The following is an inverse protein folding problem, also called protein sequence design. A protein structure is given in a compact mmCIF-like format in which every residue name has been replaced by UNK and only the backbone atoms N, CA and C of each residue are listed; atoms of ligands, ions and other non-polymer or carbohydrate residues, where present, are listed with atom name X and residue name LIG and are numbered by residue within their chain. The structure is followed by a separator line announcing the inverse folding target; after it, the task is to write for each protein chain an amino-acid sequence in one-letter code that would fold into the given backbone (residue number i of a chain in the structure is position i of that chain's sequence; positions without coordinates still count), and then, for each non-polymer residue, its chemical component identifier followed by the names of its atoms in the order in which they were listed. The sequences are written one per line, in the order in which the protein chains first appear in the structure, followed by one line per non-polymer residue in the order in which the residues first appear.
data_IF_138027926351
#
_entry.id   IF_138027926351
#
_cell.length_a   1.000
_cell.length_b   1.000
_cell.length_c   1.000
_cell.angle_alpha   90.00
_cell.angle_beta   90.00
_cell.angle_gamma   90.00
#
_symmetry.space_group_name_H-M   'P 1'
#
loop_
_entity.id
_entity.type
_entity.pdbx_description
1 polymer ?
#
# COMPACT_ATOMS: atom_id res chain seq x y z
N UNK A 1 -5.10 15.88 35.94
CA UNK A 1 -4.24 14.53 35.96
C UNK A 1 -4.76 12.86 35.76
N UNK A 2 -5.13 12.86 37.33
CA UNK A 2 -5.13 11.49 37.44
C UNK A 2 -7.20 10.76 37.00
N UNK A 3 -7.57 12.28 37.62
CA UNK A 3 -8.82 12.30 37.17
C UNK A 3 -9.49 11.99 35.55
N UNK A 4 -8.79 12.54 34.82
CA UNK A 4 -8.69 13.16 33.43
C UNK A 4 -8.48 11.64 32.87
N UNK A 5 -7.27 10.60 33.12
CA UNK A 5 -7.03 9.80 32.51
C UNK A 5 -8.28 8.51 32.76
N UNK A 6 -8.51 8.71 33.71
CA UNK A 6 -9.28 7.68 33.89
C UNK A 6 -10.91 7.69 32.95
N UNK A 7 -11.07 9.15 32.91
CA UNK A 7 -12.50 9.41 32.78
C UNK A 7 -12.07 8.83 30.82
N UNK A 8 -11.05 9.33 30.64
CA UNK A 8 -10.57 9.25 29.08
C UNK A 8 -10.35 7.44 28.95
N UNK A 9 -10.06 6.92 30.10
CA UNK A 9 -9.67 4.86 30.15
C UNK A 9 -11.21 4.89 29.09
N UNK A 10 -12.18 5.17 30.89
CA UNK A 10 -13.84 4.65 30.78
C UNK A 10 -14.40 4.88 28.92
N UNK A 11 -13.93 6.00 28.30
CA UNK A 11 -14.41 6.76 27.28
C UNK A 11 -14.11 5.87 25.76
N UNK A 12 -12.49 5.34 25.58
CA UNK A 12 -11.75 4.32 25.15
C UNK A 12 -12.65 3.26 25.44
N UNK A 13 -12.53 2.80 26.57
CA UNK A 13 -13.13 1.55 26.86
C UNK A 13 -14.74 0.87 26.20
N UNK A 14 -15.81 2.25 26.56
CA UNK A 14 -16.86 2.46 25.72
C UNK A 14 -16.80 2.55 23.83
N UNK A 15 -15.74 2.92 23.76
CA UNK A 15 -15.40 3.32 22.19
C UNK A 15 -15.05 2.09 21.05
N UNK A 16 -14.06 1.35 22.09
CA UNK A 16 -14.15 0.12 21.74
C UNK A 16 -15.08 -1.15 21.76
N UNK A 17 -15.55 -1.31 22.54
CA UNK A 17 -16.99 -1.87 22.71
C UNK A 17 -18.24 -1.44 21.43
N UNK A 18 -18.34 -0.19 21.13
CA UNK A 18 -18.99 -0.19 20.19
C UNK A 18 -18.00 -0.27 18.38
N UNK A 19 -16.66 -0.02 18.34
CA UNK A 19 -16.19 -0.71 17.45
C UNK A 19 -16.30 -2.00 16.89
N UNK A 20 -15.90 -3.10 18.34
CA UNK A 20 -16.02 -4.18 17.96
C UNK A 20 -17.68 -4.95 17.52
N UNK A 21 -18.44 -4.28 17.77
CA UNK A 21 -19.42 -4.44 17.72
C UNK A 21 -20.27 -3.96 16.15
N UNK A 22 -19.53 -3.06 15.89
CA UNK A 22 -20.36 -1.51 14.53
C UNK A 22 -19.66 -2.61 13.69
N UNK A 23 -18.15 -3.48 13.84
CA UNK A 23 -17.23 -4.12 12.67
C UNK A 23 -16.86 -5.88 12.62
N UNK A 24 -18.55 -5.69 13.76
CA UNK A 24 -18.23 -7.55 13.84
C UNK A 24 -18.50 -8.35 12.30
N UNK A 25 -17.67 -8.85 12.11
CA UNK A 25 -17.67 -9.33 10.83
C UNK A 25 -17.11 -9.03 9.70
N UNK A 26 -16.79 -7.65 10.01
CA UNK A 26 -15.91 -7.12 8.66
C UNK A 26 -14.37 -7.28 8.53
N UNK A 27 -14.12 -7.97 7.45
CA UNK A 27 -12.30 -8.00 7.15
C UNK A 27 -11.80 -7.00 6.82
N UNK A 28 -12.26 -5.87 6.09
CA UNK A 28 -11.28 -4.50 5.76
C UNK A 28 -10.85 -3.60 7.85
N UNK A 29 -11.73 -4.32 9.07
CA UNK A 29 -11.13 -3.70 10.51
C UNK A 29 -10.42 -4.79 10.78
N UNK A 30 -9.31 -4.05 11.19
CA UNK A 30 -8.01 -4.92 12.38
C UNK A 30 -7.87 -4.45 13.68
N UNK A 31 -8.63 -4.93 14.88
CA UNK A 31 -7.67 -4.50 16.01
C UNK A 31 -6.91 -5.07 16.08
N UNK A 32 -5.30 -3.87 16.14
CA UNK A 32 -3.79 -4.01 16.32
C UNK A 32 -3.41 -4.38 17.81
N UNK A 33 -4.39 -3.49 18.31
CA UNK A 33 -4.42 -3.83 20.36
C UNK A 33 -5.62 -2.82 21.01
N UNK A 34 -6.01 -2.84 21.79
CA UNK A 34 -7.04 -2.24 22.46
C UNK A 34 -6.60 -0.47 22.15
N UNK A 35 -5.42 0.06 21.89
CA UNK A 35 -5.57 1.34 21.68
C UNK A 35 -5.31 1.17 20.30
N UNK A 36 -4.97 0.60 19.22
CA UNK A 36 -4.59 0.27 17.97
C UNK A 36 -5.81 -0.25 16.63
N UNK A 37 -6.00 0.42 15.95
CA UNK A 37 -6.77 0.13 15.07
C UNK A 37 -6.63 0.27 13.64
N UNK A 38 -6.86 -0.33 12.32
CA UNK A 38 -6.22 -0.65 11.47
C UNK A 38 -7.83 -0.86 10.00
N UNK A 39 -8.21 -0.25 9.86
CA UNK A 39 -9.19 -0.52 8.53
C UNK A 39 -8.47 -0.06 6.92
N UNK A 40 -9.15 -0.70 6.59
CA UNK A 40 -9.09 -0.85 4.94
C UNK A 40 -9.76 -0.11 3.98
N UNK A 41 -9.65 0.88 3.39
CA UNK A 41 -10.28 1.66 3.07
C UNK A 41 -10.39 1.53 0.94
N UNK A 42 -11.17 1.02 0.72
CA UNK A 42 -11.20 -0.03 -0.64
C UNK A 42 -10.92 -1.12 -0.79
N UNK A 43 -11.39 -1.85 -2.00
CA UNK A 43 -11.04 -2.84 -2.15
C UNK A 43 -9.99 -3.85 -2.43
N UNK A 44 -9.77 -4.66 -2.67
CA UNK A 44 -8.47 -5.29 -2.55
C UNK A 44 -7.35 -4.98 -3.84
N UNK A 45 -8.66 -5.03 -4.54
CA UNK A 45 -7.88 -5.08 -6.30
C UNK A 45 -8.02 -3.55 -6.40
N UNK A 46 -8.70 -2.35 -5.55
CA UNK A 46 -8.59 -1.06 -6.02
C UNK A 46 -7.09 -0.41 -5.91
N UNK A 47 -6.75 0.28 -7.09
CA UNK A 47 -5.51 1.12 -7.18
C UNK A 47 -5.47 1.91 -5.94
N UNK A 48 -6.55 3.07 -5.89
CA UNK A 48 -6.78 3.69 -4.82
C UNK A 48 -6.89 3.26 -3.37
N UNK A 49 -7.20 1.99 -2.91
CA UNK A 49 -7.59 1.26 -1.91
C UNK A 49 -5.98 2.07 -1.09
N UNK A 50 -6.17 2.09 0.33
CA UNK A 50 -5.30 2.50 1.42
C UNK A 50 -5.65 2.00 2.69
N UNK A 51 -4.66 1.88 3.46
CA UNK A 51 -4.69 1.00 5.02
C UNK A 51 -4.80 2.76 6.06
N UNK A 52 -5.54 2.86 6.51
CA UNK A 52 -5.41 3.55 7.48
C UNK A 52 -5.16 3.19 8.93
N UNK A 53 -4.49 3.50 9.36
CA UNK A 53 -4.10 3.05 11.21
C UNK A 53 -4.18 4.33 12.00
N UNK A 54 -5.12 4.26 13.14
CA UNK A 54 -5.11 5.08 14.32
C UNK A 54 -5.31 4.14 15.39
N UNK A 55 -4.16 5.35 16.74
CA UNK A 55 -3.99 4.39 17.58
C UNK A 55 -4.44 6.10 18.81
N UNK A 56 -4.70 5.17 19.95
CA UNK A 56 -5.25 6.74 21.28
C UNK A 56 -4.22 6.66 22.25
N UNK A 57 -3.93 7.93 22.08
CA UNK A 57 -3.13 8.23 23.02
C UNK A 57 -4.12 7.78 24.46
N UNK A 58 -3.39 8.44 25.58
CA UNK A 58 -3.40 8.04 27.21
C UNK A 58 -5.02 9.07 27.31
N UNK A 59 -4.60 10.37 26.87
CA UNK A 59 -5.77 11.28 27.02
C UNK A 59 -6.97 11.50 25.99
N UNK A 60 -6.61 10.56 24.66
CA UNK A 60 -8.29 10.91 23.85
C UNK A 60 -9.50 10.47 24.64
N UNK A 61 -10.20 10.81 24.24
CA UNK A 61 -10.44 11.85 22.63
C UNK A 61 -10.16 12.84 23.59
N UNK A 62 -9.79 13.61 24.33
CA UNK A 62 -9.39 14.84 24.64
C UNK A 62 -8.11 15.20 23.79
N UNK A 63 -7.33 14.48 23.23
CA UNK A 63 -6.77 14.58 22.92
C UNK A 63 -6.63 13.86 21.05
N UNK A 64 -6.33 14.27 20.01
CA UNK A 64 -6.31 14.11 18.90
C UNK A 64 -5.36 12.15 19.14
N UNK A 65 -6.03 11.72 18.27
CA UNK A 65 -5.59 9.75 18.41
C UNK A 65 -4.64 10.17 16.98
N UNK A 66 -3.65 9.22 17.08
CA UNK A 66 -2.19 9.29 16.52
C UNK A 66 -3.00 8.64 14.90
N UNK A 67 -3.04 9.25 14.10
CA UNK A 67 -2.97 8.87 12.39
C UNK A 67 -1.68 8.29 12.02
N UNK A 68 -1.49 7.30 11.29
CA UNK A 68 -0.69 6.81 10.48
C UNK A 68 -1.01 6.10 8.95
N UNK A 69 -0.24 6.22 7.69
CA UNK A 69 -0.19 5.87 6.64
C UNK A 69 0.73 5.06 6.72
N UNK A 70 1.56 4.12 7.58
CA UNK A 70 2.65 4.00 7.33
C UNK A 70 2.90 2.49 6.57
N UNK A 71 1.86 1.60 6.80
CA UNK A 71 1.33 0.00 6.92
C UNK A 71 2.03 -0.39 5.40
N UNK A 72 2.74 -0.97 5.25
CA UNK A 72 3.33 -1.82 4.08
C UNK A 72 2.46 -1.59 2.80
N UNK A 73 1.18 -1.90 2.75
CA UNK A 73 0.25 -1.80 1.87
C UNK A 73 0.22 -0.58 1.23
N UNK A 74 0.24 0.66 2.09
CA UNK A 74 0.60 2.72 1.68
C UNK A 74 1.95 2.30 1.12
N UNK A 75 2.80 1.22 0.34
CA UNK A 75 4.15 1.82 -0.52
C UNK A 75 3.83 2.65 -1.17
N UNK A 76 2.91 1.99 -2.08
CA UNK A 76 2.81 2.49 -3.53
C UNK A 76 1.99 4.01 -3.74
N UNK A 77 1.77 4.45 -2.51
CA UNK A 77 1.21 5.66 -2.17
C UNK A 77 2.30 6.74 -2.16
N UNK A 78 2.05 7.31 -2.92
CA UNK A 78 3.49 8.60 -3.26
C UNK A 78 3.17 9.18 -1.64
N UNK A 79 4.32 10.15 -0.85
CA UNK A 79 4.49 10.70 0.22
C UNK A 79 3.54 12.01 0.54
N UNK A 80 3.45 13.03 -0.74
CA UNK A 80 2.96 13.58 -0.98
C UNK A 80 1.28 13.54 -0.99
N UNK A 81 0.73 12.37 -1.14
CA UNK A 81 -0.76 12.30 -1.58
C UNK A 81 -0.78 11.54 0.16
N UNK A 82 -0.18 10.75 0.79
CA UNK A 82 -0.15 10.47 2.69
C UNK A 82 -0.32 11.72 3.10
N UNK A 83 0.46 13.12 2.69
CA UNK A 83 0.26 14.24 3.31
C UNK A 83 -1.02 14.75 3.50
N UNK A 84 -1.19 15.06 2.15
CA UNK A 84 -3.16 15.41 1.49
C UNK A 84 -3.63 14.51 2.69
N UNK A 85 -4.19 13.66 2.31
CA UNK A 85 -4.53 12.14 3.21
C UNK A 85 -4.66 12.93 5.14
N UNK A 86 -3.40 12.56 5.78
CA UNK A 86 -3.28 13.33 6.75
C UNK A 86 -3.85 14.61 6.88
N UNK A 87 -3.30 15.88 6.07
CA UNK A 87 -3.91 17.23 6.19
C UNK A 87 -5.33 17.01 6.39
N UNK A 88 -6.48 16.36 5.47
CA UNK A 88 -7.41 16.61 5.53
C UNK A 88 -8.42 15.54 7.01
N UNK A 89 -7.82 14.58 7.00
CA UNK A 89 -8.14 13.64 8.02
C UNK A 89 -7.90 14.70 9.65
N UNK A 90 -6.73 15.59 9.76
CA UNK A 90 -6.43 16.53 11.12
C UNK A 90 -7.80 17.41 11.67
N UNK A 91 -8.00 18.08 9.66
CA UNK A 91 -9.46 18.88 9.53
C UNK A 91 -10.79 17.97 10.71
N UNK A 92 -10.86 16.90 10.68
CA UNK A 92 -12.01 15.78 10.77
C UNK A 92 -11.48 15.67 12.28
N UNK A 93 -10.34 15.15 12.79
CA UNK A 93 -9.69 15.60 14.05
C UNK A 93 -10.14 16.79 15.20
N UNK A 94 -9.72 17.82 14.33
CA UNK A 94 -10.22 18.89 15.08
C UNK A 94 -11.55 19.37 15.60
N UNK A 95 -12.78 19.02 14.65
CA UNK A 95 -13.83 19.07 14.73
C UNK A 95 -14.49 18.12 15.44
N UNK A 96 -13.96 17.25 15.59
CA UNK A 96 -14.53 16.19 16.58
C UNK A 96 -13.88 15.68 18.07
N UNK A 97 -12.83 16.49 18.62
CA UNK A 97 -12.08 16.93 19.56
C UNK A 97 -13.38 16.54 21.02
N UNK A 98 -12.99 15.64 21.72
CA UNK A 98 -13.65 15.54 23.22
C UNK A 98 -14.84 14.88 23.11
N UNK A 99 -15.19 13.89 21.76
CA UNK A 99 -15.85 12.84 21.24
C UNK A 99 -14.85 11.78 20.64
N UNK A 100 -15.67 10.51 20.99
CA UNK A 100 -15.41 9.26 20.45
C UNK A 100 -15.65 9.57 18.64
N UNK A 101 -14.32 9.38 17.71
CA UNK A 101 -14.33 9.98 16.51
C UNK A 101 -13.75 8.71 15.66
N UNK A 102 -13.57 7.77 16.03
CA UNK A 102 -12.65 6.65 15.07
C UNK A 102 -13.81 6.12 13.87
N UNK A 103 -14.57 5.79 14.49
CA UNK A 103 -15.58 5.49 13.44
C UNK A 103 -15.62 6.41 12.46
N UNK A 104 -16.24 7.78 12.83
CA UNK A 104 -16.68 9.22 12.03
C UNK A 104 -15.34 9.05 10.91
N UNK A 105 -13.88 9.07 11.66
CA UNK A 105 -12.61 9.21 10.52
C UNK A 105 -12.77 8.02 9.48
N UNK A 106 -12.98 6.48 9.90
CA UNK A 106 -12.71 5.64 9.22
C UNK A 106 -14.28 5.81 7.81
N UNK A 107 -15.37 5.96 8.72
CA UNK A 107 -16.58 5.96 7.56
C UNK A 107 -16.39 7.53 6.68
N UNK A 108 -15.74 8.73 7.55
CA UNK A 108 -15.04 10.10 6.30
C UNK A 108 -14.12 9.63 5.65
N UNK A 109 -13.45 8.81 5.78
CA UNK A 109 -12.06 8.55 4.90
C UNK A 109 -12.25 7.41 3.91
N UNK A 110 -13.70 6.65 3.94
CA UNK A 110 -14.62 5.96 3.46
C UNK A 110 -14.84 6.88 1.78
N UNK A 111 -16.22 7.50 2.46
CA UNK A 111 -17.10 8.83 2.07
C UNK A 111 -16.39 9.46 0.90
N UNK A 112 -14.52 9.86 1.20
CA UNK A 112 -13.94 10.27 0.80
C UNK A 112 -12.95 9.75 -0.08
N UNK A 113 -12.87 8.62 0.01
CA UNK A 113 -11.56 7.73 -0.78
C UNK A 113 -10.99 8.63 -2.29
N UNK A 114 -11.79 8.99 -2.78
CA UNK A 114 -11.35 9.45 -4.34
C UNK A 114 -11.38 10.59 -4.36
N UNK A 115 -11.16 11.22 -3.49
CA UNK A 115 -10.89 13.01 -3.35
C UNK A 115 -9.43 12.68 -2.85
N UNK A 116 -9.25 11.77 -1.96
CA UNK A 116 -8.07 11.49 -1.08
C UNK A 116 -7.10 10.57 -2.03
N UNK A 117 -7.61 10.22 -2.95
CA UNK A 117 -6.21 9.66 -3.61
C UNK A 117 -6.94 10.22 -5.45
N UNK A 118 -7.02 11.18 -5.30
CA UNK A 118 -7.26 12.31 -6.89
C UNK A 118 -6.02 12.22 -7.30
N UNK A 119 -5.09 12.41 -6.67
CA UNK A 119 -3.49 13.00 -7.20
C UNK A 119 -2.87 11.78 -7.53
N UNK A 120 -2.95 10.60 -7.24
CA UNK A 120 -2.48 9.05 -7.19
C UNK A 120 -2.37 8.50 -8.32
N UNK A 121 -0.68 9.09 -8.77
CA UNK A 121 -0.62 8.26 -10.23
C UNK A 121 -0.21 6.84 -10.07
N UNK A 122 -0.67 5.82 -10.31
CA UNK A 122 -0.18 4.49 -10.32
C UNK A 122 0.96 4.73 -10.47
N UNK A 123 2.42 4.27 -9.51
CA UNK A 123 3.70 4.55 -9.91
C UNK A 123 3.88 2.80 -10.87
N UNK A 124 3.92 3.28 -12.42
CA UNK A 124 4.37 2.08 -13.27
C UNK A 124 5.98 2.27 -12.46
N UNK A 125 6.87 1.75 -12.20
CA UNK A 125 8.17 0.74 -11.65
C UNK A 125 8.39 0.93 -13.47
N UNK A 126 8.21 1.62 -14.76
CA UNK A 126 9.01 1.14 -15.67
C UNK A 126 10.40 1.72 -15.60
N UNK A 127 11.37 0.72 -15.33
CA UNK A 127 12.91 0.95 -15.52
C UNK A 127 13.28 1.36 -17.18
N UNK A 128 13.47 3.06 -16.59
CA UNK A 128 13.63 3.32 -17.85
C UNK A 128 14.74 4.13 -18.07
N UNK A 129 16.28 3.79 -17.86
CA UNK A 129 17.19 4.40 -18.60
C UNK A 129 16.89 5.23 -19.77
N UNK A 130 16.79 6.39 -20.20
CA UNK A 130 17.48 6.95 -21.16
C UNK A 130 16.65 8.26 -21.47
N UNK A 131 17.40 9.39 -20.98
CA UNK A 131 17.81 10.74 -21.58
C UNK A 131 16.81 10.81 -23.40
N UNK A 132 15.70 11.92 -22.95
CA UNK A 132 16.17 13.16 -24.12
C UNK A 132 15.64 14.72 -24.05
N UNK A 133 16.47 15.71 -23.76
CA UNK A 133 15.43 16.75 -24.20
C UNK A 133 14.79 16.99 -25.50
N UNK A 134 13.97 18.56 -25.72
CA UNK A 134 13.56 18.61 -26.24
C UNK A 134 12.42 18.70 -27.67
N UNK A 135 11.51 19.34 -27.22
CA UNK A 135 10.27 19.83 -28.39
C UNK A 135 11.02 20.69 -29.46
N UNK A 136 10.06 20.96 -30.93
CA UNK A 136 9.16 20.33 -31.95
C UNK A 136 9.34 20.81 -33.32
N UNK A 137 9.00 20.39 -34.36
CA UNK A 137 8.42 20.78 -35.39
C UNK A 137 7.72 20.32 -36.37
N UNK A 138 6.96 20.78 -37.09
CA UNK A 138 5.87 20.31 -37.83
C UNK A 138 6.07 19.47 -39.37
N UNK A 139 5.47 18.47 -39.74
CA UNK A 139 4.49 18.78 -41.39
C UNK A 139 3.96 17.42 -42.21
N UNK A 140 2.61 17.49 -42.44
CA UNK A 140 2.56 16.73 -43.42
C UNK A 140 2.40 15.73 -44.33
N UNK A 141 1.41 15.22 -43.85
CA UNK A 141 -0.23 13.99 -44.86
C UNK A 141 0.90 13.26 -45.69
N UNK A 142 0.11 12.34 -46.01
CA UNK A 142 -0.40 11.53 -47.13
C UNK A 142 0.52 9.92 -47.01
N UNK A 143 -0.75 8.78 -46.59
CA UNK A 143 -0.60 7.48 -48.07
C UNK A 143 -0.12 6.63 -47.68
N UNK A 144 -0.88 5.19 -47.64
CA UNK A 144 -0.39 3.55 -47.95
C UNK A 144 -0.29 2.79 -46.64
N UNK A 145 -1.50 2.21 -45.74
CA UNK A 145 -1.50 1.11 -45.58
C UNK A 145 -0.28 0.10 -46.39
N UNK A 146 0.35 -0.99 -45.30
CA UNK A 146 0.87 -2.18 -45.61
C UNK A 146 0.78 -2.93 -43.95
N UNK A 147 0.43 -3.76 -43.96
CA UNK A 147 -0.32 -5.07 -43.27
C UNK A 147 1.20 -6.15 -42.80
N UNK A 148 1.74 -5.46 -41.23
CA UNK A 148 2.78 -6.69 -40.72
C UNK A 148 2.50 -8.07 -39.95
N UNK A 149 1.99 -8.38 -41.17
CA UNK A 149 2.37 -9.84 -40.58
C UNK A 149 2.70 -10.71 -39.23
N UNK A 150 0.96 -10.88 -38.46
CA UNK A 150 1.25 -11.87 -37.43
C UNK A 150 2.17 -13.19 -37.63
N UNK A 151 3.50 -12.82 -37.06
CA UNK A 151 4.66 -13.91 -36.58
C UNK A 151 3.63 -14.93 -36.17
N UNK A 152 3.41 -16.20 -36.29
CA UNK A 152 2.96 -17.20 -35.64
C UNK A 152 3.53 -17.96 -34.46
N UNK A 153 2.82 -18.20 -33.44
CA UNK A 153 3.70 -18.87 -32.07
C UNK A 153 4.79 -19.76 -31.97
N UNK A 154 4.49 -20.28 -33.01
CA UNK A 154 5.78 -21.38 -33.64
C UNK A 154 6.55 -20.73 -34.49
N UNK A 155 6.76 -19.19 -35.20
CA UNK A 155 7.76 -19.03 -35.29
C UNK A 155 8.73 -18.61 -33.99
N UNK A 156 7.99 -17.83 -33.09
CA UNK A 156 9.01 -17.26 -32.41
C UNK A 156 9.89 -18.17 -31.09
N UNK A 157 9.19 -19.85 -31.36
CA UNK A 157 9.64 -20.47 -30.28
C UNK A 157 11.33 -21.12 -31.01
N UNK A 158 11.27 -20.98 -32.28
CA UNK A 158 12.33 -21.42 -33.36
C UNK A 158 13.87 -20.73 -33.25
N UNK A 159 13.42 -19.37 -32.63
CA UNK A 159 14.76 -18.20 -32.32
C UNK A 159 15.29 -18.03 -31.07
N UNK A 160 14.94 -18.49 -30.09
CA UNK A 160 14.74 -18.83 -28.53
C UNK A 160 15.85 -19.67 -28.38
N UNK A 161 16.78 -20.81 -29.21
CA UNK A 161 17.53 -22.14 -29.04
C UNK A 161 18.78 -21.01 -29.71
N UNK A 162 19.28 -20.31 -30.55
CA UNK A 162 20.31 -19.53 -31.09
C UNK A 162 20.97 -19.40 -30.05
N UNK A 163 21.67 -19.92 -29.30
CA UNK A 163 23.68 -19.52 -28.65
C UNK A 163 23.98 -18.92 -29.98
N UNK A 164 24.62 -17.40 -29.29
CA UNK A 164 25.42 -16.59 -29.79
C UNK A 164 26.85 -17.59 -30.69
N UNK A 165 27.18 -16.88 -31.37
CA UNK A 165 28.97 -17.48 -32.04
C UNK A 165 30.08 -17.52 -30.66
N UNK A 166 29.41 -17.12 -29.97
CA UNK A 166 30.67 -17.05 -28.81
C UNK A 166 30.50 -18.27 -27.24
N UNK A 167 29.42 -18.88 -27.63
CA UNK A 167 28.56 -20.21 -26.52
C UNK A 167 28.38 -19.57 -25.10
N UNK A 168 27.74 -18.07 -25.10
CA UNK A 168 27.24 -17.36 -23.54
C UNK A 168 25.21 -17.16 -24.15
N UNK A 169 24.85 -17.68 -23.00
CA UNK A 169 23.84 -17.57 -22.59
C UNK A 169 23.33 -16.25 -22.48
N UNK A 170 22.35 -15.42 -23.00
CA UNK A 170 21.67 -14.64 -22.75
C UNK A 170 21.52 -13.77 -21.01
N UNK A 171 22.27 -13.10 -20.98
CA UNK A 171 22.17 -12.68 -19.18
C UNK A 171 21.06 -12.45 -19.17
N UNK A 172 20.27 -13.20 -17.36
CA UNK A 172 19.22 -13.44 -17.06
C UNK A 172 18.14 -14.72 -17.72
N UNK A 173 18.81 -15.77 -18.17
CA UNK A 173 18.61 -16.83 -18.03
C UNK A 173 18.78 -17.60 -17.09
N UNK A 174 19.52 -17.56 -16.14
CA UNK A 174 19.50 -18.30 -14.76
C UNK A 174 19.23 -17.15 -13.56
N UNK A 175 17.39 -17.42 -13.40
CA UNK A 175 16.72 -17.03 -12.55
C UNK A 175 16.90 -17.66 -11.44
N UNK A 176 17.78 -17.42 -10.61
CA UNK A 176 17.57 -17.77 -8.83
C UNK A 176 16.43 -17.48 -8.20
N UNK A 177 15.71 -18.15 -7.77
CA UNK A 177 15.03 -18.07 -6.84
C UNK A 177 15.13 -18.13 -5.36
N UNK A 178 15.51 -16.34 -4.96
CA UNK A 178 15.74 -15.71 -3.79
C UNK A 178 14.93 -16.20 -2.42
N UNK A 179 14.12 -16.50 -2.72
CA UNK A 179 12.85 -17.34 -1.93
C UNK A 179 13.59 -18.60 -0.89
N UNK A 180 13.89 -19.85 -1.94
CA UNK A 180 14.72 -20.82 -1.43
C UNK A 180 15.44 -20.90 -0.86
N UNK A 181 16.43 -19.65 -0.72
CA UNK A 181 17.74 -19.27 0.13
C UNK A 181 17.52 -19.05 1.56
N UNK A 182 16.61 -17.93 2.06
CA UNK A 182 16.04 -17.91 3.20
C UNK A 182 15.24 -19.11 4.67
N UNK A 183 14.46 -20.18 3.74
CA UNK A 183 13.98 -20.79 4.38
C UNK A 183 14.77 -22.07 4.67
N UNK A 184 15.94 -22.38 3.77
CA UNK A 184 17.22 -23.36 4.31
C UNK A 184 18.07 -23.04 5.42
N UNK A 185 18.51 -21.67 6.05
CA UNK A 185 19.38 -20.62 6.74
C UNK A 185 18.41 -21.21 7.90
N UNK A 186 17.55 -20.88 8.43
CA UNK A 186 16.57 -21.17 9.54
C UNK A 186 16.73 -22.64 10.12
N UNK A 187 16.35 -23.64 9.37
CA UNK A 187 16.41 -24.84 9.10
C UNK A 187 17.66 -25.59 9.94
N UNK A 188 18.48 -25.12 9.27
CA UNK A 188 20.39 -25.52 9.65
C UNK A 188 20.39 -24.95 11.02
N UNK A 189 20.46 -24.22 11.49
CA UNK A 189 20.94 -23.49 13.24
C UNK A 189 19.76 -23.75 13.79
N UNK A 190 19.06 -24.39 13.75
CA UNK A 190 18.41 -25.03 14.93
C UNK A 190 18.70 -27.16 15.10
N UNK A 191 19.60 -27.26 14.34
CA UNK A 191 20.21 -28.65 14.05
C UNK A 191 20.95 -28.80 14.96
N UNK A 192 21.48 -27.75 15.17
CA UNK A 192 23.62 -27.52 15.83
C UNK A 192 23.73 -27.41 16.93
N UNK A 193 22.56 -26.51 17.59
CA UNK A 193 22.51 -26.06 19.20
C UNK A 193 22.23 -27.34 20.30
N UNK A 194 20.94 -28.06 19.62
CA UNK A 194 20.51 -29.73 20.11
C UNK A 194 21.49 -31.06 20.47
N UNK A 195 23.15 -30.74 20.20
CA UNK A 195 23.87 -31.56 19.82
C UNK A 195 25.41 -31.13 20.43
N UNK A 196 25.46 -30.22 21.65
CA UNK A 196 26.12 -30.37 22.45
C UNK A 196 26.18 -29.88 24.22
#
# INVERSE_FOLDING_TARGET
MVKEIMAANEDQEMELEALRSIYEGDDCFKELSSASFQYRIGDHDDPKAFLLEISWPETYPETAPRISLDAFFNNRICPEVKKTILAKLEEQVEANLGTAMVYTLFEWAKENQESLMENHQPVVTAVTLTSNAEVPNTTSASKKKDKKEQLTKAQKRKMTGRTDNKGELPRGWDWVDVIKVKVKRLIFNLFTECML
#
